data_IF_376602789519
#
_entry.id   IF_376602789519
#
_cell.length_a   1.000
_cell.length_b   1.000
_cell.length_c   1.000
_cell.angle_alpha   90.00
_cell.angle_beta   90.00
_cell.angle_gamma   90.00
#
_symmetry.space_group_name_H-M   'P 1'
#
loop_
_entity.id
_entity.type
_entity.pdbx_description
1 polymer ?
#
# COMPACT_ATOMS: atom_id res chain seq x y z
N UNK A 1 -2.57 47.22 47.63
CA UNK A 1 -2.79 46.78 46.42
C UNK A 1 -4.02 47.76 45.56
N UNK A 2 -3.37 48.42 44.56
CA UNK A 2 -4.53 48.76 43.88
C UNK A 2 -5.55 48.28 42.78
N UNK A 3 -6.79 49.33 42.61
CA UNK A 3 -7.42 48.07 41.92
C UNK A 3 -6.91 47.75 40.13
N UNK A 4 -5.53 48.25 39.98
CA UNK A 4 -4.94 48.10 38.76
C UNK A 4 -3.86 46.23 38.77
N UNK A 5 -3.87 46.22 39.93
CA UNK A 5 -2.65 45.16 40.04
C UNK A 5 -4.06 43.91 40.43
N UNK A 6 -4.44 43.78 41.14
CA UNK A 6 -6.01 43.04 41.36
C UNK A 6 -6.06 42.46 40.38
N UNK A 7 -6.27 43.55 38.90
CA UNK A 7 -6.90 43.10 37.51
C UNK A 7 -5.84 42.01 36.86
N UNK A 8 -4.49 42.43 37.05
CA UNK A 8 -3.60 41.98 36.30
C UNK A 8 -3.39 40.41 37.09
N UNK A 9 -3.37 40.46 38.39
CA UNK A 9 -3.28 38.98 39.14
C UNK A 9 -4.75 38.37 38.74
N UNK A 10 -5.51 38.52 38.33
CA UNK A 10 -6.69 38.05 37.83
C UNK A 10 -6.51 37.98 36.30
N UNK A 11 -6.20 38.58 35.22
CA UNK A 11 -5.71 38.29 34.06
C UNK A 11 -4.86 36.88 33.86
N UNK A 12 -3.52 36.97 34.65
CA UNK A 12 -2.48 36.33 34.75
C UNK A 12 -2.93 34.83 35.37
N UNK A 13 -3.98 34.30 36.55
CA UNK A 13 -4.47 33.73 36.85
C UNK A 13 -5.46 32.66 36.15
N UNK A 14 -6.29 33.11 35.11
CA UNK A 14 -7.18 32.99 34.03
C UNK A 14 -6.20 32.55 32.96
N UNK A 15 -5.22 33.37 32.20
CA UNK A 15 -4.18 32.76 31.33
C UNK A 15 -3.85 31.26 31.72
N UNK A 16 -2.94 31.18 33.02
CA UNK A 16 -2.40 30.29 33.38
C UNK A 16 -3.67 29.22 33.88
N UNK A 17 -4.44 28.91 33.94
CA UNK A 17 -5.99 28.35 34.23
C UNK A 17 -6.54 27.49 32.54
N UNK A 18 -5.82 28.33 31.89
CA UNK A 18 -6.31 28.10 30.47
C UNK A 18 -4.76 27.63 29.56
N UNK A 19 -3.80 27.91 29.81
CA UNK A 19 -2.49 26.62 29.44
C UNK A 19 -2.98 25.18 30.78
N UNK A 20 -3.62 25.48 31.89
CA UNK A 20 -3.46 23.98 32.28
C UNK A 20 -4.81 23.28 32.17
N UNK A 21 -5.87 23.06 31.31
CA UNK A 21 -6.87 22.66 30.52
C UNK A 21 -6.26 21.24 30.14
N UNK A 22 -6.37 20.79 30.38
CA UNK A 22 -5.77 19.28 29.91
C UNK A 22 -6.71 19.27 28.59
N UNK A 23 -5.71 18.91 27.35
CA UNK A 23 -6.53 18.70 26.04
C UNK A 23 -6.44 17.45 26.20
N UNK A 24 -7.68 17.22 26.24
CA UNK A 24 -8.44 15.83 26.17
C UNK A 24 -7.93 15.58 24.64
N UNK A 25 -6.31 14.87 24.56
CA UNK A 25 -6.65 13.82 23.03
C UNK A 25 -7.60 13.16 23.17
N UNK A 26 -9.28 13.09 22.52
CA UNK A 26 -9.84 11.82 22.47
C UNK A 26 -8.87 11.01 21.41
N UNK A 27 -8.92 10.27 21.80
CA UNK A 27 -8.09 8.95 21.08
C UNK A 27 -9.25 8.65 19.61
N UNK A 28 -9.20 9.45 18.74
CA UNK A 28 -10.12 9.15 17.61
C UNK A 28 -9.84 7.80 17.01
N UNK A 29 -10.93 6.96 17.31
CA UNK A 29 -11.19 5.24 16.90
C UNK A 29 -11.80 5.41 15.36
N UNK A 30 -11.74 4.56 14.54
CA UNK A 30 -11.90 4.66 13.34
C UNK A 30 -12.62 3.31 13.23
N UNK A 31 -13.76 3.15 13.21
CA UNK A 31 -14.14 1.61 12.76
C UNK A 31 -15.13 2.03 11.27
N UNK A 32 -14.57 0.71 10.96
CA UNK A 32 -15.17 0.17 9.73
C UNK A 32 -15.31 -1.39 9.59
N UNK A 33 -16.55 -1.49 8.83
CA UNK A 33 -16.90 -2.78 8.79
C UNK A 33 -16.98 -3.46 7.73
N UNK A 34 -16.44 -4.61 7.09
CA UNK A 34 -16.45 -4.67 5.99
C UNK A 34 -18.01 -5.95 5.64
N UNK A 35 -18.53 -5.83 4.85
CA UNK A 35 -19.49 -6.48 4.29
C UNK A 35 -19.12 -8.57 4.35
N UNK A 36 -18.43 -8.44 3.87
CA UNK A 36 -17.67 -9.68 3.37
C UNK A 36 -17.20 -10.18 4.86
N UNK A 37 -17.34 -10.85 5.34
CA UNK A 37 -17.10 -11.65 6.73
C UNK A 37 -15.79 -12.60 6.23
N UNK A 38 -15.27 -12.61 5.39
CA UNK A 38 -13.89 -14.19 4.98
C UNK A 38 -12.77 -12.91 4.31
N UNK A 39 -13.39 -11.55 4.25
CA UNK A 39 -11.76 -10.47 3.94
C UNK A 39 -11.00 -10.82 5.62
N UNK A 40 -9.63 -10.54 5.04
CA UNK A 40 -8.70 -10.71 5.31
C UNK A 40 -7.37 -9.50 5.59
N UNK A 41 -6.97 -9.08 6.24
CA UNK A 41 -6.10 -8.06 6.26
C UNK A 41 -4.67 -8.56 6.38
N UNK A 42 -3.95 -8.46 5.03
CA UNK A 42 -2.62 -9.20 4.97
C UNK A 42 -1.66 -7.90 4.94
N UNK A 43 -2.08 -6.25 4.63
CA UNK A 43 -0.84 -5.42 4.74
C UNK A 43 -1.54 -3.98 5.03
N UNK A 44 -0.74 -3.21 5.85
CA UNK A 44 -0.58 -1.87 6.10
C UNK A 44 0.09 -1.01 5.73
N UNK A 45 0.03 -0.38 4.80
CA UNK A 45 1.05 0.92 4.53
C UNK A 45 0.51 2.36 5.01
N UNK A 46 1.53 3.29 5.16
CA UNK A 46 1.52 5.00 5.18
C UNK A 46 2.05 5.75 3.81
N UNK A 47 0.91 6.51 3.37
CA UNK A 47 1.19 7.17 2.07
C UNK A 47 2.36 8.78 3.30
N UNK A 48 2.90 9.28 2.74
CA UNK A 48 3.29 10.41 3.13
C UNK A 48 2.73 11.31 3.73
N UNK A 49 1.17 11.63 3.09
CA UNK A 49 0.28 12.58 3.38
C UNK A 49 -0.51 12.19 4.81
N UNK A 50 0.04 10.70 5.34
CA UNK A 50 -0.32 10.09 6.50
C UNK A 50 -2.12 9.62 6.02
N UNK A 51 -2.40 9.23 4.90
CA UNK A 51 -3.25 8.36 4.77
C UNK A 51 -2.81 7.12 5.32
N UNK A 52 -3.87 6.12 4.53
CA UNK A 52 -3.65 4.41 5.19
C UNK A 52 -3.58 3.91 3.80
N UNK A 53 -3.00 2.58 3.48
CA UNK A 53 -3.41 1.73 2.05
C UNK A 53 -3.60 0.99 3.25
N UNK A 54 -4.44 0.33 2.93
CA UNK A 54 -5.00 -1.41 3.51
C UNK A 54 -4.90 -2.23 2.51
N UNK A 55 -4.62 -3.27 2.15
CA UNK A 55 -4.80 -4.58 1.52
C UNK A 55 -5.65 -5.44 2.63
N UNK A 56 -6.58 -5.89 1.86
CA UNK A 56 -7.58 -6.92 2.31
C UNK A 56 -7.65 -8.18 0.82
N UNK A 57 -8.07 -9.37 1.24
CA UNK A 57 -8.04 -10.43 0.67
C UNK A 57 -8.58 -11.60 1.17
N UNK A 58 -9.01 -12.45 0.10
CA UNK A 58 -9.98 -13.56 0.22
C UNK A 58 -8.71 -15.00 0.11
N UNK A 59 -9.25 -15.79 1.01
CA UNK A 59 -8.15 -16.60 0.44
C UNK A 59 -8.37 -18.13 0.24
N UNK A 60 -7.98 -18.46 -0.71
CA UNK A 60 -8.82 -19.59 -1.35
C UNK A 60 -7.74 -20.95 -0.77
N UNK A 61 -8.58 -21.90 -0.57
CA UNK A 61 -8.30 -23.46 -0.42
C UNK A 61 -6.81 -23.86 -1.21
N UNK A 62 -7.15 -23.44 -2.38
CA UNK A 62 -5.79 -23.97 -3.21
C UNK A 62 -4.61 -23.39 -2.97
N UNK A 63 -4.69 -22.26 -1.61
CA UNK A 63 -3.15 -21.88 -1.26
C UNK A 63 -3.08 -20.29 -2.43
N UNK A 64 -3.97 -20.29 -3.14
CA UNK A 64 -3.95 -18.60 -4.13
C UNK A 64 -5.83 -17.82 -3.22
N UNK A 65 -5.20 -16.16 -3.45
CA UNK A 65 -6.25 -15.63 -3.40
C UNK A 65 -7.61 -15.30 -4.55
N UNK A 66 -8.41 -14.80 -4.33
CA UNK A 66 -9.43 -14.42 -4.92
C UNK A 66 -8.78 -13.46 -6.44
N UNK A 67 -8.83 -13.21 -7.03
CA UNK A 67 -8.01 -12.51 -8.04
C UNK A 67 -8.24 -11.12 -8.14
N UNK A 68 -8.81 -11.01 -7.52
CA UNK A 68 -9.19 -8.85 -7.59
C UNK A 68 -8.57 -8.53 -6.35
N UNK A 69 -8.03 -7.24 -6.57
CA UNK A 69 -7.46 -5.88 -5.92
C UNK A 69 -8.73 -5.47 -5.11
N UNK A 70 -8.56 -5.70 -3.49
CA UNK A 70 -9.48 -5.04 -2.83
C UNK A 70 -8.29 -4.10 -1.98
N UNK A 71 -8.70 -3.00 -1.64
CA UNK A 71 -8.21 -2.07 -0.74
C UNK A 71 -8.69 -0.99 -0.29
N UNK A 72 -8.53 -0.62 0.64
CA UNK A 72 -9.09 0.37 1.84
C UNK A 72 -8.00 1.68 2.00
N UNK A 73 -8.44 3.08 1.51
CA UNK A 73 -8.25 3.83 1.57
C UNK A 73 -8.68 4.65 2.77
N UNK A 74 -7.78 4.88 4.01
CA UNK A 74 -8.50 5.45 5.26
C UNK A 74 -7.53 6.84 5.10
N UNK A 75 -8.26 7.73 5.38
CA UNK A 75 -7.68 9.49 5.17
C UNK A 75 -7.69 9.92 6.59
N UNK A 76 -6.77 11.17 6.78
CA UNK A 76 -7.00 11.61 8.10
C UNK A 76 -7.82 12.31 8.71
N UNK A 77 -8.70 12.45 8.09
CA UNK A 77 -10.39 12.05 8.56
C UNK A 77 -11.18 11.32 9.56
N UNK A 78 -10.76 10.13 9.35
CA UNK A 78 -10.98 9.44 9.36
C UNK A 78 -12.04 8.56 8.40
N UNK A 79 -12.02 8.95 7.40
CA UNK A 79 -12.67 8.69 6.08
C UNK A 79 -12.45 7.46 5.70
N UNK A 80 -12.95 6.23 5.29
CA UNK A 80 -12.77 5.15 4.33
C UNK A 80 -13.20 4.88 3.39
N UNK A 81 -12.69 4.58 2.48
CA UNK A 81 -12.75 4.27 0.84
C UNK A 81 -12.52 3.28 0.57
N UNK A 82 -13.45 2.10 0.12
CA UNK A 82 -12.97 0.69 -0.52
C UNK A 82 -13.08 0.95 -1.91
N UNK A 83 -12.19 0.34 -2.15
CA UNK A 83 -11.40 0.31 -3.51
C UNK A 83 -11.59 -1.35 -3.91
N UNK A 84 -12.30 -1.60 -4.95
CA UNK A 84 -12.24 -3.14 -5.79
C UNK A 84 -11.65 -2.62 -7.38
N UNK A 85 -11.07 -3.07 -7.68
CA UNK A 85 -10.83 -3.84 -8.81
C UNK A 85 -10.83 -5.35 -9.17
N UNK A 86 -11.29 -5.74 -10.01
CA UNK A 86 -11.42 -7.24 -10.67
C UNK A 86 -9.94 -7.41 -11.56
N UNK A 87 -9.44 -8.71 -11.37
CA UNK A 87 -8.56 -9.12 -12.06
C UNK A 87 -8.41 -8.62 -13.56
N UNK A 88 -9.84 -8.77 -14.60
CA UNK A 88 -10.05 -8.70 -15.65
C UNK A 88 -9.72 -7.31 -15.99
N UNK A 89 -9.85 -6.31 -15.35
CA UNK A 89 -9.73 -4.88 -15.19
C UNK A 89 -8.12 -4.29 -15.00
N UNK A 90 -7.66 -5.44 -14.38
CA UNK A 90 -6.51 -5.06 -13.53
C UNK A 90 -5.57 -5.34 -15.25
N UNK A 91 -5.97 -6.63 -15.93
CA UNK A 91 -5.69 -7.00 -17.11
C UNK A 91 -3.99 -7.72 -16.57
N UNK A 92 -3.94 -8.55 -15.63
CA UNK A 92 -2.96 -9.40 -14.56
C UNK A 92 -3.04 -10.69 -14.80
N UNK A 93 -2.12 -11.78 -15.11
CA UNK A 93 -2.79 -13.13 -15.01
C UNK A 93 -2.67 -13.84 -13.67
N UNK A 94 -3.55 -14.52 -13.55
CA UNK A 94 -4.55 -14.48 -12.31
C UNK A 94 -3.21 -15.25 -11.55
N UNK A 95 -1.95 -16.15 -11.78
CA UNK A 95 -1.43 -16.38 -11.05
C UNK A 95 -0.59 -15.75 -10.69
N UNK A 96 -0.35 -14.34 -10.33
CA UNK A 96 -0.18 -13.54 -9.85
C UNK A 96 -0.20 -13.29 -8.44
N UNK A 97 -1.75 -13.84 -7.69
CA UNK A 97 -2.50 -14.05 -6.57
C UNK A 97 -2.23 -15.53 -6.04
N UNK A 98 -1.21 -15.97 -6.97
CA UNK A 98 -0.95 -17.24 -5.81
C UNK A 98 0.51 -17.39 -5.68
N UNK A 99 0.18 -18.51 -4.30
CA UNK A 99 1.51 -18.58 -3.91
C UNK A 99 3.23 -19.27 -5.09
N UNK A 100 4.01 -18.62 -5.15
CA UNK A 100 4.89 -18.88 -5.80
C UNK A 100 6.23 -18.39 -4.98
N UNK A 101 7.27 -19.77 -5.23
CA UNK A 101 8.47 -19.75 -4.93
C UNK A 101 9.40 -18.69 -5.29
N UNK A 102 9.41 -17.83 -4.47
CA UNK A 102 10.77 -16.43 -4.81
C UNK A 102 11.76 -16.86 -4.01
N UNK A 103 13.03 -16.52 -4.80
CA UNK A 103 14.94 -16.96 -4.92
C UNK A 103 14.95 -16.14 -3.58
N UNK A 104 15.02 -14.54 -3.41
CA UNK A 104 14.96 -14.28 -2.18
C UNK A 104 15.04 -14.47 -0.92
N UNK A 105 15.38 -14.70 -0.31
CA UNK A 105 15.68 -14.78 1.04
C UNK A 105 14.83 -16.76 1.82
N UNK A 106 14.79 -17.46 0.46
CA UNK A 106 14.13 -18.23 0.92
C UNK A 106 12.91 -18.66 1.39
N UNK A 107 11.82 -17.20 1.05
CA UNK A 107 10.64 -17.62 1.69
C UNK A 107 9.54 -18.22 0.81
N UNK A 108 9.12 -18.99 1.78
CA UNK A 108 8.40 -20.37 0.93
C UNK A 108 7.05 -19.43 0.70
N UNK A 109 6.68 -19.58 -0.35
CA UNK A 109 5.11 -19.23 -0.72
C UNK A 109 4.60 -17.68 -0.19
N UNK A 110 5.48 -16.63 -1.03
CA UNK A 110 5.48 -15.26 -1.73
C UNK A 110 4.28 -15.08 -2.75
N UNK A 111 3.96 -13.90 -3.12
CA UNK A 111 2.81 -13.48 -3.92
C UNK A 111 3.66 -12.60 -5.10
N UNK A 112 3.50 -12.73 -6.32
CA UNK A 112 4.04 -12.42 -7.38
C UNK A 112 3.58 -10.64 -7.69
N UNK A 113 2.38 -10.63 -6.72
CA UNK A 113 1.60 -9.43 -7.06
C UNK A 113 2.20 -8.72 -5.73
N UNK A 114 2.42 -7.49 -5.78
CA UNK A 114 2.98 -6.69 -4.69
C UNK A 114 2.17 -5.37 -4.81
N UNK A 115 2.20 -4.77 -4.03
CA UNK A 115 1.25 -3.10 -3.42
C UNK A 115 2.08 -2.19 -2.85
N UNK A 116 1.74 -1.28 -2.99
CA UNK A 116 2.85 0.01 -2.70
C UNK A 116 1.98 1.32 -2.74
N UNK A 117 1.61 2.09 -1.35
CA UNK A 117 1.41 3.34 -1.08
C UNK A 117 2.53 4.35 -0.96
N UNK A 118 3.06 4.60 -2.46
CA UNK A 118 3.76 5.45 -3.12
C UNK A 118 3.70 6.69 -3.40
N UNK A 119 2.48 7.45 -4.25
CA UNK A 119 2.65 8.81 -3.77
C UNK A 119 0.89 8.99 -3.38
N UNK A 120 0.67 9.91 -2.84
CA UNK A 120 -1.02 9.91 -2.58
C UNK A 120 -2.05 10.00 -3.87
N UNK A 121 -3.22 9.57 -3.75
CA UNK A 121 -4.12 9.42 -4.80
C UNK A 121 -3.82 8.30 -5.72
N UNK A 122 -2.57 7.92 -5.28
CA UNK A 122 -1.74 6.58 -6.68
C UNK A 122 -2.17 5.13 -5.59
N UNK A 123 -2.00 4.07 -6.00
CA UNK A 123 -1.29 2.96 -5.89
C UNK A 123 -0.74 2.21 -6.88
N UNK A 124 0.39 2.21 -6.24
CA UNK A 124 1.43 1.07 -7.19
C UNK A 124 1.19 0.08 -7.21
N UNK A 125 0.93 -1.35 -8.04
CA UNK A 125 1.08 -2.44 -7.77
C UNK A 125 2.34 -2.67 -8.79
N UNK A 126 3.24 -3.70 -8.42
CA UNK A 126 4.07 -4.72 -9.38
C UNK A 126 3.62 -5.79 -9.63
N UNK A 127 3.77 -6.63 -10.49
CA UNK A 127 3.26 -7.91 -11.32
C UNK A 127 4.18 -8.66 -12.13
N UNK A 128 3.78 -9.78 -12.42
CA UNK A 128 4.98 -10.53 -13.52
C UNK A 128 3.81 -10.53 -14.45
N UNK A 129 4.53 -10.71 -15.77
CA UNK A 129 3.64 -10.99 -16.90
C UNK A 129 4.70 -12.28 -17.27
N UNK A 130 3.72 -13.01 -18.40
CA UNK A 130 3.91 -14.03 -19.08
C UNK A 130 3.24 -14.92 -19.49
N UNK A 131 3.36 -16.17 -20.28
CA UNK A 131 2.20 -16.73 -20.48
C UNK A 131 1.89 -17.53 -19.76
N UNK A 132 2.64 -18.04 -18.66
CA UNK A 132 2.19 -19.44 -17.24
C UNK A 132 3.20 -19.34 -16.46
N UNK A 133 3.09 -19.22 -15.43
CA UNK A 133 4.15 -19.44 -14.53
C UNK A 133 5.23 -20.70 -14.79
N UNK A 134 5.38 -21.42 -15.98
CA UNK A 134 6.01 -21.74 -16.46
C UNK A 134 7.06 -22.12 -17.36
N UNK A 135 7.16 -20.97 -17.88
CA UNK A 135 7.92 -20.05 -18.93
C UNK A 135 8.76 -19.83 -18.56
N UNK A 136 9.55 -20.57 -18.47
CA UNK A 136 11.10 -20.07 -17.84
C UNK A 136 12.34 -19.63 -18.39
N UNK A 137 11.74 -18.50 -19.37
CA UNK A 137 12.35 -17.64 -20.64
C UNK A 137 11.59 -16.54 -20.51
N UNK A 138 10.47 -16.32 -20.73
CA UNK A 138 9.92 -14.77 -20.97
C UNK A 138 8.90 -14.53 -20.04
N UNK A 139 9.70 -14.24 -18.98
CA UNK A 139 8.86 -13.48 -17.37
C UNK A 139 9.58 -12.19 -17.56
N UNK A 140 8.72 -11.31 -17.05
CA UNK A 140 8.92 -9.69 -17.03
C UNK A 140 8.55 -9.09 -16.14
N UNK A 141 8.68 -8.27 -14.75
CA UNK A 141 8.30 -7.36 -14.47
C UNK A 141 7.60 -5.85 -14.63
N UNK A 142 6.20 -5.97 -14.68
CA UNK A 142 5.46 -4.77 -14.95
C UNK A 142 5.07 -4.26 -13.77
N UNK A 143 5.38 -2.68 -13.81
CA UNK A 143 4.60 -1.99 -12.73
C UNK A 143 3.17 -0.89 -13.13
N UNK A 144 2.45 -1.07 -12.19
CA UNK A 144 0.67 -0.58 -12.45
C UNK A 144 0.29 0.59 -11.70
N UNK A 145 0.02 1.79 -12.31
CA UNK A 145 -0.33 2.75 -11.25
C UNK A 145 -1.98 2.89 -11.27
N UNK A 146 -2.59 3.16 -10.37
CA UNK A 146 -4.07 2.93 -9.99
C UNK A 146 -4.11 4.07 -8.93
N UNK A 147 -5.42 4.96 -10.05
CA UNK A 147 -5.54 5.51 -8.77
C UNK A 147 -6.48 5.54 -7.67
N UNK A 148 -6.96 6.56 -6.72
CA UNK A 148 -7.66 5.72 -5.48
C UNK A 148 -9.44 5.86 -6.22
N UNK A 149 -9.47 6.22 -7.19
CA UNK A 149 -10.86 6.21 -7.64
C UNK A 149 -10.83 4.67 -8.46
N UNK A 150 -9.71 3.54 -8.94
CA UNK A 150 -9.76 2.62 -9.28
C UNK A 150 -9.54 2.89 -10.96
N UNK A 151 -9.08 3.72 -11.16
CA UNK A 151 -8.61 3.58 -12.74
C UNK A 151 -7.01 3.32 -12.71
N UNK A 152 -6.94 2.44 -13.74
CA UNK A 152 -5.87 1.58 -13.87
C UNK A 152 -5.33 3.08 -14.95
N UNK A 153 -4.24 3.96 -14.41
CA UNK A 153 -3.58 5.05 -15.28
C UNK A 153 -2.51 4.04 -16.88
N UNK A 154 -1.77 3.24 -16.55
CA UNK A 154 -0.63 2.75 -17.26
C UNK A 154 0.06 1.82 -16.62
N UNK A 155 0.68 1.14 -17.54
CA UNK A 155 2.08 -0.30 -17.03
C UNK A 155 3.03 0.48 -18.02
N UNK A 156 4.05 -0.04 -16.68
CA UNK A 156 5.36 0.03 -17.22
C UNK A 156 6.58 -1.07 -16.98
N UNK A 157 7.45 -1.23 -17.90
CA UNK A 157 8.30 -2.49 -17.82
C UNK A 157 9.03 -1.94 -16.57
N UNK A 158 9.81 -3.06 -15.78
CA UNK A 158 10.74 -2.60 -14.61
C UNK A 158 11.95 -3.52 -15.15
N UNK A 159 11.56 -4.76 -15.97
CA UNK A 159 13.03 -5.71 -15.99
C UNK A 159 11.92 -7.03 -16.23
N UNK A 160 13.90 -7.60 -16.64
CA UNK A 160 13.28 -9.11 -16.79
C UNK A 160 13.49 -9.96 -15.51
N UNK A 161 12.58 -11.29 -15.69
CA UNK A 161 12.10 -12.27 -14.41
C UNK A 161 12.70 -13.51 -14.57
N UNK A 162 13.04 -14.38 -13.90
CA UNK A 162 13.93 -15.69 -14.70
C UNK A 162 13.64 -16.40 -13.79
N UNK A 163 13.24 -18.23 -14.01
CA UNK A 163 12.58 -19.47 -13.38
C UNK A 163 14.11 -19.67 -13.39
N UNK A 164 14.92 -20.28 -12.03
CA UNK A 164 15.78 -20.32 -11.74
C UNK A 164 15.87 -21.74 -11.06
N UNK A 165 15.31 -23.62 -11.39
CA UNK A 165 15.07 -24.58 -10.77
C UNK A 165 13.85 -24.22 -10.13
N UNK A 166 12.93 -23.82 -10.53
CA UNK A 166 11.69 -23.68 -9.96
C UNK A 166 11.11 -22.15 -8.97
N UNK A 167 12.07 -21.93 -8.93
CA UNK A 167 12.04 -20.41 -7.94
C UNK A 167 12.40 -19.24 -9.11
N UNK A 168 11.33 -18.52 -8.92
CA UNK A 168 11.50 -17.16 -9.95
C UNK A 168 12.79 -15.97 -8.80
N UNK A 169 13.29 -15.56 -9.72
CA UNK A 169 14.63 -14.19 -9.72
C UNK A 169 14.30 -13.12 -10.00
N UNK A 170 14.36 -11.96 -9.93
CA UNK A 170 13.49 -10.36 -10.42
C UNK A 170 14.35 -9.85 -9.31
N UNK A 171 14.86 -8.51 -10.09
CA UNK A 171 14.80 -7.26 -9.22
C UNK A 171 14.21 -7.29 -8.29
N UNK A 172 15.37 -7.28 -6.75
CA UNK A 172 15.22 -7.79 -5.68
C UNK A 172 14.59 -6.62 -4.58
N UNK A 173 15.17 -5.26 -5.18
CA UNK A 173 14.29 -3.86 -4.28
C UNK A 173 14.07 -3.35 -5.51
N UNK A 174 12.55 -2.65 -5.41
CA UNK A 174 11.80 -1.62 -5.94
C UNK A 174 12.50 -0.23 -5.51
N UNK A 175 13.11 0.40 -5.68
CA UNK A 175 13.55 1.65 -5.08
C UNK A 175 12.99 3.15 -6.04
N UNK A 176 11.84 3.62 -5.00
CA UNK A 176 11.35 5.03 -5.19
C UNK A 176 12.02 5.95 -4.90
N UNK A 177 13.12 6.71 -5.91
CA UNK A 177 13.63 7.75 -5.84
C UNK A 177 12.97 9.37 -6.78
N UNK A 178 13.16 10.56 -5.51
CA UNK A 178 12.87 11.84 -6.69
C UNK A 178 14.04 11.65 -7.87
N UNK A 179 13.55 11.25 -9.16
CA UNK A 179 13.75 11.41 -9.94
C UNK A 179 15.52 11.51 -10.15
N UNK A 180 16.11 10.04 -10.64
CA UNK A 180 17.58 10.69 -11.34
C UNK A 180 17.15 10.04 -13.44
N UNK A 181 17.88 11.27 -13.84
CA UNK A 181 17.51 11.75 -14.87
C UNK A 181 17.54 10.15 -16.18
N UNK A 182 18.43 9.74 -15.96
CA UNK A 182 18.51 8.28 -16.52
C UNK A 182 17.74 7.15 -16.36
N UNK A 183 17.05 7.37 -14.82
CA UNK A 183 16.74 6.19 -14.77
C UNK A 183 15.40 6.51 -14.19
N UNK A 184 14.53 7.63 -14.21
CA UNK A 184 12.97 7.62 -13.81
C UNK A 184 12.98 7.38 -12.47
N UNK A 185 11.98 7.68 -11.87
CA UNK A 185 11.35 7.46 -10.60
C UNK A 185 10.79 6.22 -10.07
N UNK A 186 11.59 5.37 -10.88
CA UNK A 186 11.14 4.01 -10.32
C UNK A 186 11.78 2.67 -11.08
N UNK A 187 12.74 2.37 -10.42
CA UNK A 187 14.19 1.34 -11.23
C UNK A 187 14.09 0.59 -9.53
N UNK A 188 14.80 -0.65 -10.29
CA UNK A 188 14.70 -1.94 -9.46
C UNK A 188 16.14 -2.70 -9.47
N UNK A 189 16.76 -2.60 -8.79
CA UNK A 189 18.22 -3.23 -8.42
C UNK A 189 18.02 -4.79 -8.75
N UNK A 190 19.05 -5.22 -9.32
CA UNK A 190 19.47 -6.65 -9.63
C UNK A 190 20.55 -6.57 -9.03
N UNK A 191 20.82 -7.88 -7.70
CA UNK A 191 21.68 -7.84 -6.70
C UNK A 191 22.50 -9.32 -7.63
#
# INVERSE_FOLDING_TARGET
>A
MNSFQKIIILLSLISILILCLPIHQSKAEIVYTESDPELEVVKLETYKDKSILIRVIKQLENGCREPDLRLRIIYENGTVTPLYISQEELGIPEWNFCRVEMGYHRIKGSYALRVYSWIPNYVLITYMNGTSYNDQENMSVFAKLISWSGKVIGDEYVGPAYIVNGIIQYPIETHFDRVQPERGFFYADFL
#
